data_IF_798881983803
#
_entry.id   IF_798881983803
#
_cell.length_a   1.000
_cell.length_b   1.000
_cell.length_c   1.000
_cell.angle_alpha   90.00
_cell.angle_beta   90.00
_cell.angle_gamma   90.00
#
_symmetry.space_group_name_H-M   'P 1'
#
loop_
_entity.id
_entity.type
_entity.pdbx_description
1 polymer ?
#
# COMPACT_ATOMS: atom_id res chain seq x y z
N UNK A 1 -15.63 -15.09 -3.06
CA UNK A 1 -14.34 -15.28 -2.31
C UNK A 1 -14.90 -14.45 -1.11
N UNK A 2 -14.27 -14.40 -0.14
CA UNK A 2 -14.52 -13.89 0.67
C UNK A 2 -13.14 -13.12 1.37
N UNK A 3 -13.38 -11.49 1.52
CA UNK A 3 -12.06 -10.61 1.31
C UNK A 3 -11.83 -9.80 2.98
N UNK A 4 -11.18 -9.26 3.71
CA UNK A 4 -11.35 -8.42 4.62
C UNK A 4 -10.86 -6.95 3.67
N UNK A 5 -11.41 -6.01 4.02
CA UNK A 5 -11.71 -4.76 3.22
C UNK A 5 -11.33 -3.94 3.73
N UNK A 6 -10.96 -3.13 3.64
CA UNK A 6 -10.18 -2.17 4.42
C UNK A 6 -9.87 -0.63 3.98
N UNK A 7 -10.53 0.45 4.83
CA UNK A 7 -10.41 1.61 4.15
C UNK A 7 -9.61 2.78 4.69
N UNK A 8 -8.81 3.16 4.06
CA UNK A 8 -7.36 4.41 4.97
C UNK A 8 -7.54 5.32 4.33
N UNK A 9 -6.97 6.80 5.32
CA UNK A 9 -7.30 7.70 5.18
C UNK A 9 -5.94 8.31 5.80
N UNK A 10 -5.61 9.50 5.06
CA UNK A 10 -4.15 9.61 5.65
C UNK A 10 -3.96 11.19 5.15
N UNK A 11 -3.65 12.10 6.38
CA UNK A 11 -3.22 13.64 5.60
C UNK A 11 -2.24 13.93 4.69
N UNK A 12 -1.15 12.92 5.12
CA UNK A 12 0.39 13.32 4.33
C UNK A 12 0.93 11.82 4.19
N UNK A 13 1.21 11.20 3.14
CA UNK A 13 1.91 10.04 3.58
C UNK A 13 3.28 10.01 2.31
N UNK A 14 3.89 9.17 2.61
CA UNK A 14 5.38 9.13 1.43
C UNK A 14 5.91 7.01 1.57
N UNK A 15 5.50 7.09 0.16
CA UNK A 15 6.03 5.65 0.11
C UNK A 15 7.51 5.56 -0.41
N UNK A 16 8.44 5.71 0.27
CA UNK A 16 9.77 5.66 0.02
C UNK A 16 10.47 4.85 -1.09
N UNK A 17 11.26 4.78 -1.95
CA UNK A 17 11.72 4.24 -3.16
C UNK A 17 12.77 3.85 -2.66
N UNK A 18 13.25 2.59 -2.63
CA UNK A 18 14.72 1.83 -1.94
C UNK A 18 15.64 3.02 -2.84
N UNK A 19 15.67 2.99 -4.13
CA UNK A 19 16.45 3.58 -4.99
C UNK A 19 16.79 5.16 -4.92
N UNK A 20 16.40 5.65 -3.89
CA UNK A 20 16.22 7.36 -3.79
C UNK A 20 18.39 7.73 -3.21
N UNK A 21 18.88 8.10 -4.07
CA UNK A 21 20.29 7.92 -4.28
C UNK A 21 20.17 9.55 -4.25
N UNK A 22 19.99 10.44 -5.15
CA UNK A 22 19.92 11.80 -5.14
C UNK A 22 19.20 12.79 -5.11
N UNK A 23 17.40 11.84 -4.30
CA UNK A 23 16.69 12.76 -4.00
C UNK A 23 15.54 11.93 -3.64
N UNK A 24 14.69 11.93 -2.70
CA UNK A 24 14.12 11.10 -1.81
C UNK A 24 12.85 10.96 -2.87
N UNK A 25 12.50 9.72 -3.31
CA UNK A 25 10.76 9.54 -4.36
C UNK A 25 10.10 8.73 -3.76
N UNK A 26 8.92 8.88 -4.19
CA UNK A 26 7.62 7.96 -3.31
C UNK A 26 6.89 7.21 -4.51
N UNK A 27 6.26 6.12 -4.06
CA UNK A 27 5.22 5.20 -5.42
C UNK A 27 4.24 6.18 -4.89
N UNK A 28 3.29 6.16 -5.99
CA UNK A 28 2.05 6.71 -6.48
C UNK A 28 0.54 6.15 -5.26
N UNK A 29 0.95 4.82 -4.74
CA UNK A 29 0.25 3.64 -3.60
C UNK A 29 1.27 2.75 -3.04
N UNK A 30 0.51 2.47 -1.85
CA UNK A 30 1.50 1.66 -0.27
C UNK A 30 2.15 0.82 -0.97
N UNK A 31 3.59 0.08 -1.08
CA UNK A 31 3.92 -1.07 -1.53
C UNK A 31 3.38 -2.06 -0.86
N UNK A 32 2.96 -3.45 -1.04
CA UNK A 32 2.35 -4.40 -0.57
C UNK A 32 2.90 -4.50 0.88
N UNK A 33 4.57 -4.56 0.82
CA UNK A 33 5.23 -4.73 2.15
C UNK A 33 4.87 -3.48 3.25
N UNK A 34 4.40 -1.91 2.69
CA UNK A 34 3.47 -1.41 3.79
C UNK A 34 2.87 -1.57 4.41
N UNK A 35 1.86 -2.05 3.90
CA UNK A 35 -0.03 -2.67 4.29
C UNK A 35 0.33 -3.69 4.97
N UNK A 36 1.10 -4.74 4.14
CA UNK A 36 1.56 -5.75 5.12
C UNK A 36 2.35 -5.52 7.20
N UNK A 37 2.86 -4.46 6.80
CA UNK A 37 3.75 -3.76 8.07
C UNK A 37 2.95 -2.89 9.21
N UNK A 38 1.53 -2.53 7.97
CA UNK A 38 0.32 -1.98 8.87
C UNK A 38 -0.49 -2.89 9.53
N UNK A 39 -0.74 -4.09 8.58
CA UNK A 39 -1.52 -5.38 9.65
C UNK A 39 -1.11 -6.02 10.61
N UNK A 40 0.20 -6.28 10.74
CA UNK A 40 0.99 -7.10 11.58
C UNK A 40 1.35 -5.89 13.53
N UNK A 41 1.08 -4.65 12.78
CA UNK A 41 1.29 -3.57 13.63
C UNK A 41 0.30 -3.31 14.71
N UNK A 42 -0.83 -3.61 13.54
CA UNK A 42 -2.09 -3.40 14.40
C UNK A 42 -2.70 -4.91 14.87
N UNK A 43 -1.85 -5.84 14.56
CA UNK A 43 -1.72 -7.25 15.22
C UNK A 43 -1.21 -7.53 16.83
N UNK A 44 -0.16 -6.47 16.73
CA UNK A 44 0.88 -6.79 17.88
C UNK A 44 1.50 -7.55 17.56
N UNK A 45 1.87 -8.60 16.66
CA UNK A 45 2.56 -10.03 16.86
C UNK A 45 3.49 -10.01 15.36
N UNK A 46 4.61 -10.57 14.99
CA UNK A 46 5.41 -11.10 13.65
C UNK A 46 4.34 -11.53 12.53
N UNK A 47 5.09 -11.32 11.38
CA UNK A 47 4.40 -12.51 10.24
C UNK A 47 4.96 -13.59 10.41
N UNK A 48 4.33 -14.86 10.63
CA UNK A 48 5.10 -15.90 10.81
C UNK A 48 4.36 -16.96 9.74
N UNK A 49 5.29 -16.55 8.20
CA UNK A 49 4.67 -17.40 6.97
C UNK A 49 3.51 -17.87 6.47
N UNK A 50 2.10 -16.88 7.13
CA UNK A 50 0.91 -16.80 6.80
C UNK A 50 1.11 -16.66 5.57
N UNK A 51 0.23 -17.17 4.29
CA UNK A 51 -0.17 -16.91 2.98
C UNK A 51 -1.19 -15.74 3.13
N UNK A 52 -1.21 -14.68 1.87
CA UNK A 52 -2.43 -13.87 1.75
C UNK A 52 -2.62 -13.14 0.55
N UNK A 53 -3.45 -13.15 0.23
CA UNK A 53 -3.07 -11.77 -1.39
C UNK A 53 -3.48 -10.63 -1.16
N UNK A 54 -2.84 -9.51 -1.75
CA UNK A 54 -3.54 -8.21 -1.45
C UNK A 54 -3.64 -7.52 -2.80
N UNK A 55 -5.12 -6.96 -2.76
CA UNK A 55 -5.61 -5.59 -3.81
C UNK A 55 -5.16 -4.29 -2.85
N UNK A 56 -4.41 -3.49 -4.07
CA UNK A 56 -4.28 -2.38 -3.59
C UNK A 56 -4.82 -1.20 -4.09
N UNK A 57 -5.73 -0.02 -3.86
CA UNK A 57 -6.11 1.08 -4.66
C UNK A 57 -5.78 2.25 -4.22
N UNK A 58 -6.02 3.36 -4.96
CA UNK A 58 -5.93 4.51 -3.87
C UNK A 58 -6.40 5.83 -4.84
N UNK A 59 -6.58 7.09 -4.21
CA UNK A 59 -6.26 8.41 -4.65
C UNK A 59 -5.99 9.30 -4.02
N UNK A 60 -5.20 10.71 -4.47
CA UNK A 60 -5.08 11.82 -3.67
C UNK A 60 -4.76 12.72 -4.16
N UNK A 61 -4.95 13.52 -3.46
CA UNK A 61 -5.73 15.22 -4.26
C UNK A 61 -4.39 15.42 -4.90
N UNK A 62 -3.04 15.69 -4.12
CA UNK A 62 -1.66 16.40 -4.80
C UNK A 62 -0.83 15.62 -4.45
N UNK A 63 0.21 15.87 -4.86
CA UNK A 63 1.85 15.43 -4.49
C UNK A 63 2.73 16.91 -4.39
N UNK A 64 2.99 17.11 -3.47
CA UNK A 64 3.93 18.50 -3.09
C UNK A 64 5.24 18.10 -2.47
N UNK A 65 6.48 18.52 -2.42
CA UNK A 65 7.57 18.29 -1.76
C UNK A 65 7.79 19.00 -0.68
N UNK A 66 7.80 18.48 0.90
CA UNK A 66 8.20 18.84 1.61
C UNK A 66 9.53 19.33 2.04
N UNK A 67 9.85 20.81 2.38
CA UNK A 67 11.93 20.88 2.64
C UNK A 67 11.79 20.51 4.16
N UNK A 68 12.37 19.81 4.79
CA UNK A 68 12.44 19.47 6.16
C UNK A 68 14.18 19.56 6.13
N UNK A 69 14.10 20.11 7.50
CA UNK A 69 15.66 20.35 8.11
C UNK A 69 15.88 19.41 9.56
N UNK A 70 16.51 18.50 9.15
CA UNK A 70 16.69 17.29 9.65
C UNK A 70 18.49 18.04 10.94
N UNK A 71 18.11 18.06 12.22
CA UNK A 71 19.80 18.52 12.80
C UNK A 71 19.85 17.21 13.25
N UNK A 72 21.19 16.61 13.21
CA UNK A 72 21.70 15.70 14.11
C UNK A 72 22.80 16.22 14.65
N UNK A 73 23.68 16.55 16.13
CA UNK A 73 24.25 16.35 17.11
C UNK A 73 25.41 15.04 16.50
N UNK A 74 26.89 15.49 15.83
CA UNK A 74 27.65 14.59 15.90
C UNK A 74 28.33 14.55 17.53
N UNK A 75 28.22 13.55 18.29
CA UNK A 75 29.24 13.63 19.21
C UNK A 75 30.90 13.41 18.87
N UNK A 76 31.25 13.51 18.01
CA UNK A 76 32.47 12.48 17.70
C UNK A 76 33.27 14.00 17.64
N UNK A 77 32.55 14.44 16.53
CA UNK A 77 32.68 16.04 16.10
C UNK A 77 32.78 16.87 16.95
N UNK A 78 31.68 16.87 17.59
CA UNK A 78 30.89 17.87 18.55
C UNK A 78 30.28 19.13 17.44
N UNK A 79 29.65 18.68 16.64
CA UNK A 79 29.05 19.53 15.56
C UNK A 79 27.77 19.44 15.34
N UNK A 80 26.73 20.46 15.01
CA UNK A 80 25.54 20.04 14.80
C UNK A 80 25.44 20.13 12.97
N UNK A 81 25.07 18.96 12.58
CA UNK A 81 25.01 18.56 10.92
C UNK A 81 23.65 19.26 10.77
N UNK A 82 23.80 19.81 9.98
CA UNK A 82 22.22 20.01 9.51
C UNK A 82 21.71 19.52 7.75
N UNK A 83 21.09 18.68 7.45
CA UNK A 83 20.84 17.94 6.43
C UNK A 83 19.43 18.60 5.79
N UNK A 84 19.63 19.65 4.71
CA UNK A 84 18.61 19.74 3.93
C UNK A 84 18.07 18.87 3.28
N UNK A 85 16.80 18.31 3.52
CA UNK A 85 15.81 17.04 2.54
C UNK A 85 14.64 17.90 1.85
N UNK A 86 14.09 17.36 0.58
CA UNK A 86 13.03 17.50 0.44
C UNK A 86 12.43 16.11 0.29
N UNK A 87 11.30 15.80 0.82
CA UNK A 87 10.19 14.95 0.73
C UNK A 87 9.30 15.09 -0.06
N UNK A 88 8.87 14.07 -1.14
CA UNK A 88 7.11 14.26 -1.75
C UNK A 88 6.60 13.70 -1.10
N UNK A 89 5.17 14.55 -0.57
CA UNK A 89 4.28 13.74 -0.04
C UNK A 89 3.28 13.76 -0.64
N UNK A 90 2.27 12.45 -0.48
CA UNK A 90 0.98 12.62 -1.36
C UNK A 90 -0.02 12.77 -0.49
N UNK A 91 -0.56 14.04 -0.78
CA UNK A 91 -1.69 14.81 0.39
C UNK A 91 -3.52 13.91 0.04
N UNK A 92 -3.52 14.37 1.33
CA UNK A 92 -5.40 13.62 1.16
C UNK A 92 -5.14 12.28 0.72
N UNK A 93 -4.20 11.62 1.23
CA UNK A 93 -4.10 10.30 0.80
C UNK A 93 -5.51 9.42 1.28
N UNK A 94 -6.18 8.57 -0.23
CA UNK A 94 -7.17 7.47 0.31
C UNK A 94 -6.54 6.32 0.02
N UNK A 95 -7.09 5.49 0.42
CA UNK A 95 -6.27 3.56 0.00
C UNK A 95 -7.45 2.55 0.35
N UNK A 96 -8.10 1.76 0.02
CA UNK A 96 -8.50 0.62 -0.44
C UNK A 96 -7.77 -0.69 -0.59
N UNK A 97 -8.32 -1.68 0.94
CA UNK A 97 -7.26 -2.68 0.20
C UNK A 97 -8.17 -3.89 0.62
N UNK A 98 -8.17 -4.70 -0.22
CA UNK A 98 -8.52 -5.74 0.10
C UNK A 98 -7.67 -7.12 0.15
N UNK A 99 -7.70 -7.77 1.63
CA UNK A 99 -6.65 -8.86 1.62
C UNK A 99 -7.67 -9.83 1.71
N UNK A 100 -7.18 -11.10 1.16
CA UNK A 100 -7.78 -12.47 0.95
C UNK A 100 -6.69 -13.46 1.19
N UNK A 101 -7.56 -14.00 2.54
CA UNK A 101 -6.31 -15.23 3.44
C UNK A 101 -7.50 -16.21 4.22
N UNK A 102 -6.61 -17.26 4.62
CA UNK A 102 -7.68 -17.89 5.63
C UNK A 102 -8.40 -17.06 6.59
N UNK A 103 -9.25 -17.60 6.92
CA UNK A 103 -10.68 -17.00 7.97
C UNK A 103 -10.23 -16.42 8.87
N UNK A 104 -9.20 -17.43 9.78
CA UNK A 104 -8.92 -17.13 11.35
C UNK A 104 -8.03 -16.18 10.93
N UNK A 105 -7.22 -16.05 10.26
CA UNK A 105 -5.99 -14.69 9.77
C UNK A 105 -6.84 -13.02 9.34
N UNK A 106 -8.09 -13.16 8.45
CA UNK A 106 -8.66 -12.40 8.31
C UNK A 106 -9.86 -11.68 9.81
N UNK A 107 -10.07 -12.70 10.43
CA UNK A 107 -10.74 -12.50 11.67
C UNK A 107 -9.79 -11.61 12.70
N UNK A 108 -8.46 -12.08 12.55
CA UNK A 108 -7.64 -11.68 13.62
C UNK A 108 -7.22 -9.78 12.99
N UNK A 109 -6.71 -9.98 11.58
CA UNK A 109 -6.48 -8.48 11.43
C UNK A 109 -8.01 -7.65 11.46
N UNK A 110 -9.07 -7.98 11.16
CA UNK A 110 -10.62 -7.39 11.66
C UNK A 110 -10.27 -6.78 12.66
N UNK A 111 -10.04 -7.07 13.74
CA UNK A 111 -10.30 -7.51 15.07
C UNK A 111 -8.91 -5.98 15.95
N UNK A 112 -8.09 -6.53 14.94
CA UNK A 112 -7.12 -5.82 15.44
C UNK A 112 -7.11 -3.90 14.55
N UNK A 113 -7.09 -4.05 13.52
CA UNK A 113 -7.71 -2.90 13.11
C UNK A 113 -8.88 -2.13 13.67
N UNK A 114 -9.87 -2.82 14.00
CA UNK A 114 -11.12 -1.89 14.52
C UNK A 114 -10.63 -1.38 16.29
N UNK A 115 -9.59 -1.79 16.30
CA UNK A 115 -8.93 -1.45 17.65
C UNK A 115 -7.39 -1.69 18.26
N UNK A 116 -6.43 -1.03 17.45
CA UNK A 116 -5.51 -0.75 17.11
C UNK A 116 -4.78 -0.45 18.79
N UNK A 117 -3.84 -1.81 19.12
CA UNK A 117 -3.24 -1.54 20.72
C UNK A 117 -2.17 -0.38 20.44
N UNK A 118 -1.59 0.24 19.62
CA UNK A 118 -0.52 1.38 19.01
C UNK A 118 -1.25 2.18 17.93
N UNK A 119 -1.03 3.75 18.27
CA UNK A 119 -0.89 4.37 16.92
C UNK A 119 -0.47 3.75 15.18
N UNK A 120 -1.41 3.92 14.92
CA UNK A 120 -0.94 2.99 13.37
C UNK A 120 -0.51 4.30 12.45
N UNK A 121 0.41 3.97 11.42
CA UNK A 121 0.74 5.25 10.38
C UNK A 121 1.00 3.76 9.11
N UNK A 122 0.52 4.90 7.84
CA UNK A 122 1.04 4.30 6.22
C UNK A 122 1.81 4.83 5.79
N UNK A 123 3.19 4.36 5.82
CA UNK A 123 4.31 4.68 5.27
C UNK A 123 5.48 5.50 6.45
N UNK A 124 5.49 7.04 6.00
CA UNK A 124 6.49 7.71 6.77
C UNK A 124 6.71 7.86 8.24
N UNK A 125 5.48 7.42 8.80
CA UNK A 125 5.43 6.81 10.13
C UNK A 125 5.17 8.61 10.64
N UNK A 126 4.81 9.96 10.06
CA UNK A 126 4.63 10.95 10.88
C UNK A 126 3.05 11.58 10.96
N UNK A 127 2.71 10.84 10.23
CA UNK A 127 0.84 11.48 10.07
C UNK A 127 0.30 9.85 10.79
N UNK A 128 -1.18 9.67 11.44
CA UNK A 128 -1.79 8.53 11.50
C UNK A 128 -2.63 8.50 10.34
N UNK A 129 -2.46 6.96 10.80
CA UNK A 129 -3.64 6.26 9.11
C UNK A 129 -4.66 6.25 10.11
N UNK A 130 -6.06 6.72 9.68
CA UNK A 130 -7.28 6.69 10.21
C UNK A 130 -7.81 5.34 8.96
N UNK A 131 -8.43 4.26 10.28
CA UNK A 131 -8.83 3.10 9.77
C UNK A 131 -10.46 3.59 9.68
N UNK A 132 -11.05 4.35 8.48
CA UNK A 132 -12.30 4.57 8.10
C UNK A 132 -13.42 3.33 8.69
N UNK A 133 -13.58 2.28 7.94
CA UNK A 133 -14.31 1.08 7.64
C UNK A 133 -12.91 0.17 7.26
N UNK A 134 -13.84 -1.10 7.84
CA UNK A 134 -12.82 -2.47 8.31
C UNK A 134 -14.01 -3.52 8.21
N UNK A 135 -14.51 -4.05 7.63
CA UNK A 135 -15.30 -5.28 7.39
C UNK A 135 -15.12 -6.48 5.86
N UNK A 136 -15.87 -7.69 6.51
CA UNK A 136 -15.39 -9.33 5.38
C UNK A 136 -16.50 -8.58 4.56
N UNK A 137 -16.15 -8.49 2.78
CA UNK A 137 -17.11 -8.58 1.93
C UNK A 137 -16.56 -9.67 1.21
N UNK A 138 -17.91 -9.93 0.34
CA UNK A 138 -18.17 -11.45 -0.34
C UNK A 138 -17.33 -10.78 -2.06
N UNK A 139 -16.73 -11.22 -2.79
CA UNK A 139 -16.27 -10.63 -4.19
C UNK A 139 -17.03 -12.29 -5.10
N UNK A 140 -16.79 -11.83 -6.37
CA UNK A 140 -17.71 -13.01 -7.42
C UNK A 140 -16.96 -12.32 -9.14
N UNK A 141 -16.81 -13.10 -9.85
CA UNK A 141 -16.60 -13.10 -10.89
C UNK A 141 -17.88 -12.17 -11.57
N UNK A 142 -16.90 -11.01 -12.30
CA UNK A 142 -17.76 -10.16 -13.25
C UNK A 142 -17.35 -10.06 -14.48
N UNK A 143 -18.59 -10.56 -15.85
CA UNK A 143 -18.46 -10.50 -16.93
C UNK A 143 -18.69 -9.27 -17.44
N UNK A 144 -18.29 -8.39 -17.76
CA UNK A 144 -18.47 -7.30 -18.05
C UNK A 144 -17.45 -5.84 -18.28
N UNK A 145 -17.93 -4.67 -18.70
CA UNK A 145 -17.11 -3.21 -18.34
C UNK A 145 -17.22 -2.75 -17.44
N UNK A 146 -16.04 -2.68 -16.68
CA UNK A 146 -15.99 -0.96 -15.67
C UNK A 146 -15.24 -0.36 -15.68
N UNK A 147 -15.41 0.96 -15.87
CA UNK A 147 -14.40 1.86 -14.93
C UNK A 147 -13.45 1.67 -13.63
N UNK A 148 -12.47 2.15 -13.46
CA UNK A 148 -11.78 2.51 -12.54
C UNK A 148 -11.96 3.35 -11.56
N UNK A 149 -12.50 3.32 -10.15
CA UNK A 149 -12.92 4.61 -9.55
C UNK A 149 -11.36 4.87 -9.04
N UNK A 150 -10.79 4.04 -8.91
CA UNK A 150 -9.61 4.86 -8.52
C UNK A 150 -8.44 4.56 -8.63
N UNK A 151 -6.97 4.51 -8.84
CA UNK A 151 -6.03 4.05 -8.99
C UNK A 151 -5.61 3.24 -8.28
N UNK A 152 -5.22 1.86 -9.60
CA UNK A 152 -4.75 0.88 -8.94
C UNK A 152 -3.44 0.28 -9.40
N UNK A 153 -2.67 -0.48 -8.35
CA UNK A 153 -1.49 -2.17 -8.51
C UNK A 153 -2.50 -2.86 -9.28
N UNK A 154 -1.66 -3.27 -10.12
CA UNK A 154 -1.86 -4.59 -11.00
C UNK A 154 -1.24 -5.44 -11.34
N UNK A 155 -1.80 -6.78 -11.06
CA UNK A 155 -0.44 -7.95 -11.90
C UNK A 155 -0.62 -8.20 -13.64
N UNK A 156 0.61 -8.51 -13.72
CA UNK A 156 1.07 -8.52 -15.44
C UNK A 156 -0.20 -9.14 -16.01
N UNK A 157 -0.94 -10.18 -15.44
CA UNK A 157 -1.71 -10.80 -16.10
C UNK A 157 -3.11 -10.57 -16.04
N UNK A 158 -3.22 -8.97 -15.49
CA UNK A 158 -4.27 -8.33 -15.72
C UNK A 158 -4.24 -7.00 -16.67
N UNK A 159 -3.54 -7.00 -17.40
CA UNK A 159 -2.88 -5.94 -18.64
C UNK A 159 -3.91 -6.14 -19.37
N UNK A 160 -4.07 -7.36 -19.53
CA UNK A 160 -4.73 -8.25 -21.18
C UNK A 160 -6.95 -7.03 -21.11
N UNK A 161 -6.52 -7.09 -20.27
CA UNK A 161 -7.94 -6.57 -19.92
C UNK A 161 -8.40 -5.48 -19.70
N UNK A 162 -7.39 -4.19 -19.80
CA UNK A 162 -7.28 -3.00 -19.95
C UNK A 162 -7.60 -2.55 -21.46
N UNK A 163 -8.64 -1.70 -21.54
CA UNK A 163 -8.65 -1.26 -23.23
C UNK A 163 -7.47 -0.09 -23.17
N UNK A 164 -6.49 -0.08 -24.30
CA UNK A 164 -5.22 0.85 -24.44
C UNK A 164 -4.76 1.55 -23.83
N UNK A 165 -5.36 0.86 -22.05
CA UNK A 165 -4.70 1.87 -21.12
C UNK A 165 -3.02 2.23 -20.75
N UNK A 166 -3.07 3.45 -20.40
CA UNK A 166 -1.40 4.06 -20.40
C UNK A 166 -0.85 3.23 -18.54
N UNK A 167 -0.04 2.43 -19.16
CA UNK A 167 0.81 1.43 -17.63
C UNK A 167 1.81 1.91 -17.33
N UNK A 168 2.36 2.29 -15.73
CA UNK A 168 3.69 2.54 -15.61
C UNK A 168 4.13 1.41 -14.39
N UNK A 169 4.90 0.98 -15.14
CA UNK A 169 5.79 -0.49 -14.42
C UNK A 169 6.37 -0.24 -13.42
N UNK A 170 5.89 -0.77 -12.08
CA UNK A 170 6.91 -0.68 -10.98
C UNK A 170 7.10 -1.43 -10.22
N UNK A 171 8.61 -1.71 -9.78
CA UNK A 171 9.42 -2.69 -8.87
C UNK A 171 8.29 -2.59 -7.69
N UNK A 172 7.49 -2.73 -6.29
CA UNK A 172 7.19 -3.09 -5.39
C UNK A 172 7.92 -3.84 -4.25
N UNK A 173 8.17 -3.34 -3.30
CA UNK A 173 8.59 -4.54 -1.83
C UNK A 173 7.08 -5.07 -1.64
N UNK A 174 7.33 -7.00 -1.67
CA UNK A 174 6.41 -7.43 -0.82
C UNK A 174 6.65 -7.74 1.15
N UNK A 175 7.76 -8.66 0.78
CA UNK A 175 8.27 -9.04 2.42
C UNK A 175 9.44 -8.07 2.50
N UNK A 176 9.78 -7.78 3.66
CA UNK A 176 10.93 -7.54 4.25
C UNK A 176 11.45 -7.83 5.68
N UNK A 177 12.66 -8.81 5.35
CA UNK A 177 13.11 -9.31 6.61
C UNK A 177 14.65 -8.77 6.77
N UNK A 178 15.12 -9.49 8.38
CA UNK A 178 16.41 -8.71 8.73
C UNK A 178 17.25 -10.12 8.44
N UNK A 179 18.01 -10.25 7.28
CA UNK A 179 19.44 -10.93 7.67
C UNK A 179 20.57 -11.04 7.76
N UNK A 180 21.22 -10.92 9.17
CA UNK A 180 22.95 -10.58 9.40
C UNK A 180 22.81 -8.90 9.65
N UNK A 181 21.91 -8.62 10.14
CA UNK A 181 21.71 -7.00 10.27
C UNK A 181 21.28 -5.80 8.58
N UNK A 182 21.18 -6.36 7.96
CA UNK A 182 20.41 -5.68 6.70
C UNK A 182 19.01 -6.13 6.10
N UNK A 183 18.68 -5.33 5.74
CA UNK A 183 17.34 -5.20 4.93
C UNK A 183 17.12 -5.68 3.81
N UNK A 184 16.37 -7.17 3.86
CA UNK A 184 16.56 -7.58 2.46
C UNK A 184 14.83 -7.72 2.20
N UNK A 185 14.97 -7.30 1.20
CA UNK A 185 13.31 -7.47 1.13
C UNK A 185 12.51 -8.51 -0.61
N UNK A 186 11.66 -9.19 -0.71
CA UNK A 186 11.16 -9.45 -1.89
C UNK A 186 10.42 -8.57 -2.18
N UNK A 187 10.55 -8.70 -4.49
CA UNK A 187 10.01 -7.94 -5.29
C UNK A 187 9.09 -8.13 -5.98
N UNK A 188 8.18 -7.18 -6.39
CA UNK A 188 7.50 -7.71 -7.21
C UNK A 188 6.64 -6.48 -8.40
N UNK A 189 6.76 -7.28 -9.50
CA UNK A 189 6.68 -5.97 -10.64
C UNK A 189 4.82 -5.74 -10.71
N UNK A 190 4.89 -4.77 -10.62
CA UNK A 190 3.28 -4.35 -10.60
C UNK A 190 3.25 -3.57 -12.13
N UNK A 191 2.14 -2.96 -12.44
CA UNK A 191 1.47 -2.08 -13.02
C UNK A 191 0.58 -1.15 -12.78
N UNK A 192 1.00 0.40 -12.29
CA UNK A 192 0.20 1.23 -12.09
C UNK A 192 -0.66 2.28 -12.74
N UNK A 193 -2.16 1.60 -12.97
CA UNK A 193 -3.59 2.42 -13.63
C UNK A 193 -4.21 3.46 -12.90
N UNK A 194 -3.74 4.37 -13.75
CA UNK A 194 -5.24 5.60 -13.34
C UNK A 194 -6.63 5.17 -13.10
N UNK A 195 -6.96 6.28 -12.33
CA UNK A 195 -8.67 6.14 -12.49
C UNK A 195 -9.40 6.47 -13.87
N UNK A 196 -10.34 6.70 -14.11
CA UNK A 196 -11.02 6.28 -15.29
C UNK A 196 -10.66 5.63 -16.40
N UNK A 197 -9.91 4.70 -16.20
CA UNK A 197 -9.65 3.81 -16.59
C UNK A 197 -10.25 2.32 -17.80
N UNK A 198 -11.07 2.09 -18.34
CA UNK A 198 -11.96 1.09 -18.74
C UNK A 198 -10.92 -0.20 -18.65
N UNK A 199 -11.50 -1.34 -17.80
CA UNK A 199 -11.44 -2.81 -18.08
C UNK A 199 -12.52 -3.64 -18.57
N UNK A 200 -12.14 -4.48 -19.28
CA UNK A 200 -13.32 -5.41 -20.24
C UNK A 200 -13.13 -7.03 -20.48
N UNK A 201 -13.87 -7.47 -19.61
CA UNK A 201 -13.50 -9.26 -19.31
C UNK A 201 -13.69 -9.62 -17.89
N UNK A 202 -13.24 -10.67 -17.72
CA UNK A 202 -13.55 -11.21 -16.04
C UNK A 202 -12.52 -10.60 -15.09
N UNK A 203 -13.25 -10.11 -14.04
CA UNK A 203 -13.13 -9.32 -13.26
C UNK A 203 -13.78 -9.92 -11.98
N UNK A 204 -12.88 -9.14 -10.61
CA UNK A 204 -13.39 -9.94 -9.61
C UNK A 204 -13.73 -8.42 -9.03
N UNK A 205 -15.11 -8.84 -8.15
CA UNK A 205 -16.04 -7.58 -8.03
C UNK A 205 -16.27 -7.69 -6.37
N UNK A 206 -16.36 -7.04 -5.86
CA UNK A 206 -16.43 -6.91 -4.61
C UNK A 206 -18.54 -6.71 -4.58
N UNK A 207 -19.03 -6.73 -3.28
CA UNK A 207 -20.08 -6.17 -2.91
C UNK A 207 -20.92 -5.15 -2.93
N UNK A 208 -19.81 -4.44 -2.81
CA UNK A 208 -19.77 -3.06 -3.07
C UNK A 208 -19.71 -2.31 -4.03
N UNK A 209 -19.20 -3.27 -5.41
CA UNK A 209 -19.04 -2.37 -6.92
C UNK A 209 -17.59 -1.84 -6.81
N UNK A 210 -16.83 -2.60 -5.76
CA UNK A 210 -15.34 -2.08 -6.20
C UNK A 210 -14.29 -3.53 -6.72
N UNK A 211 -13.12 -2.95 -7.45
CA UNK A 211 -12.74 -4.40 -8.10
C UNK A 211 -11.64 -5.22 -7.38
N UNK A 212 -11.16 -6.07 -7.25
CA UNK A 212 -10.35 -6.82 -6.90
C UNK A 212 -9.14 -7.24 -7.49
N UNK A 213 -8.07 -6.88 -7.39
CA UNK A 213 -6.69 -6.46 -8.39
C UNK A 213 -6.00 -7.53 -7.62
N UNK A 214 -5.62 -8.77 -7.74
CA UNK A 214 -5.02 -9.90 -7.10
C UNK A 214 -3.48 -9.65 -7.44
N UNK A 215 -2.78 -8.87 -6.51
CA UNK A 215 -1.08 -8.91 -7.01
C UNK A 215 -0.51 -10.20 -6.49
N UNK A 216 -1.21 -11.03 -6.19
CA UNK A 216 -0.56 -12.73 -6.42
C UNK A 216 -0.38 -13.30 -4.94
N UNK A 217 -0.23 -14.16 -4.86
CA UNK A 217 -0.14 -14.95 -3.30
C UNK A 217 1.27 -14.84 -2.58
N UNK A 218 1.29 -13.91 -1.49
CA UNK A 218 2.32 -14.00 -0.80
C UNK A 218 2.57 -14.68 0.17
#
# INVERSE_FOLDING_TARGET
>A
MEFLKVELLSPCVTFKTPLSLKGIETYPLPPPSTVIGLLYTASGRKWNGERFSLSIQGDYEAIFRDYIRLRKYNKDEKKLEVLPTEIPKLYNFKCVVHIGAERQLIEEFLKALKSPSIYLYLGGGEYPVLVRDVKIVNAWEYSGERELKMNAFVSEAAKDLFYRSNFIQFRVSTFCRKEKGERVCDWLSVYYVQKGESVEGNILVDEEGDIVWLLGSM
#
